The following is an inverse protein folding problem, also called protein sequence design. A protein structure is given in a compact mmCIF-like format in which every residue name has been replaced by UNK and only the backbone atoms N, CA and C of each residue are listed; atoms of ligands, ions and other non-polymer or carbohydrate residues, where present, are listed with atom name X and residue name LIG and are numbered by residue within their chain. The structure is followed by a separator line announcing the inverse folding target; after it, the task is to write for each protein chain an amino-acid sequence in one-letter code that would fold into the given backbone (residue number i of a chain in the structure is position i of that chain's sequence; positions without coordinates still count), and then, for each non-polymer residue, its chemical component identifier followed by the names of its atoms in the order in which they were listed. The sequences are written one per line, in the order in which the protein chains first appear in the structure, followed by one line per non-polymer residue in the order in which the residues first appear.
data_IF_311660919716
#
_entry.id   IF_311660919716
#
_cell.length_a   1.000
_cell.length_b   1.000
_cell.length_c   1.000
_cell.angle_alpha   90.00
_cell.angle_beta   90.00
_cell.angle_gamma   90.00
#
_symmetry.space_group_name_H-M   'P 1'
#
loop_
_entity.id
_entity.type
_entity.pdbx_description
1 polymer ?
#
# COMPACT_ATOMS: atom_id res chain seq x y z
N UNK A 1 38.26 -6.12 -8.97
CA UNK A 1 37.31 -7.09 -8.05
C UNK A 1 37.40 -6.26 -6.95
N UNK A 2 36.32 -5.11 -6.77
CA UNK A 2 35.80 -4.65 -5.73
C UNK A 2 35.69 -5.56 -4.71
N UNK A 3 36.17 -5.59 -3.14
CA UNK A 3 35.55 -6.32 -2.45
C UNK A 3 34.28 -5.83 -1.55
N UNK A 4 33.31 -6.14 -1.96
CA UNK A 4 31.97 -5.92 -1.21
C UNK A 4 32.15 -6.27 0.10
N UNK A 5 32.43 -5.28 1.20
CA UNK A 5 32.84 -5.09 2.33
C UNK A 5 30.82 -5.33 2.91
N UNK A 6 30.48 -6.53 3.12
CA UNK A 6 29.70 -7.06 3.98
C UNK A 6 29.74 -6.36 5.37
N UNK A 7 30.01 -5.03 5.33
CA UNK A 7 29.17 -4.86 6.88
C UNK A 7 27.78 -4.70 7.44
N UNK A 8 27.33 -5.58 8.82
CA UNK A 8 26.47 -4.80 9.33
C UNK A 8 26.26 -3.81 9.82
N UNK A 9 25.40 -2.56 9.00
CA UNK A 9 24.62 -1.35 9.93
C UNK A 9 23.91 -0.89 10.78
N UNK A 10 24.18 -0.20 11.66
CA UNK A 10 23.97 -0.76 12.60
C UNK A 10 22.95 1.28 13.36
N UNK A 11 21.70 0.81 13.15
CA UNK A 11 20.83 2.65 12.91
C UNK A 11 19.69 1.83 13.15
N UNK A 12 18.60 2.38 13.61
CA UNK A 12 16.62 2.29 13.07
C UNK A 12 16.53 3.54 13.32
N UNK A 13 16.05 4.13 11.90
CA UNK A 13 14.88 5.07 12.25
C UNK A 13 13.47 4.62 11.69
N UNK A 14 12.59 5.33 11.98
CA UNK A 14 11.91 5.27 12.24
C UNK A 14 10.40 6.21 11.41
N UNK A 15 9.82 5.94 10.35
CA UNK A 15 8.92 7.25 9.59
C UNK A 15 7.35 6.64 9.21
N UNK A 16 6.50 7.61 10.13
CA UNK A 16 5.42 7.07 9.66
C UNK A 16 4.47 7.90 8.95
N UNK A 17 3.87 7.70 7.76
CA UNK A 17 2.95 9.41 6.99
C UNK A 17 1.72 8.64 6.67
N UNK A 18 0.78 9.37 6.25
CA UNK A 18 -0.31 9.02 6.14
C UNK A 18 -1.05 9.78 4.97
N UNK A 19 -0.75 9.66 3.36
CA UNK A 19 -1.44 9.77 2.25
C UNK A 19 -2.76 9.36 1.69
N UNK A 20 -3.46 10.03 1.12
CA UNK A 20 -4.55 10.18 0.26
C UNK A 20 -4.28 10.09 -1.28
N UNK A 21 -4.80 8.54 -1.92
CA UNK A 21 -4.52 8.24 -3.48
C UNK A 21 -5.71 8.89 -3.65
N UNK A 22 -5.66 9.16 -5.31
CA UNK A 22 -7.21 9.59 -5.90
C UNK A 22 -7.59 8.87 -5.95
N UNK A 23 -9.18 9.44 -5.82
CA UNK A 23 -10.27 8.62 -6.30
C UNK A 23 -10.26 7.95 -7.39
N UNK A 24 -9.86 6.40 -7.72
CA UNK A 24 -10.35 5.66 -9.10
C UNK A 24 -11.42 4.94 -9.13
N UNK A 25 -12.05 5.12 -10.26
CA UNK A 25 -12.73 4.03 -10.73
C UNK A 25 -12.61 2.78 -10.45
N UNK A 26 -13.28 1.56 -10.52
CA UNK A 26 -12.55 -0.03 -10.81
C UNK A 26 -12.16 0.15 -12.26
N UNK A 27 -11.25 -0.97 -11.58
CA UNK A 27 -9.84 -1.00 -12.49
C UNK A 27 -8.79 -1.48 -11.46
N UNK A 28 -7.59 -1.60 -12.81
CA UNK A 28 -6.04 -1.38 -11.76
C UNK A 28 -5.39 -0.31 -12.06
N UNK A 29 -4.48 0.38 -11.36
CA UNK A 29 -4.12 1.72 -11.18
C UNK A 29 -2.71 1.60 -10.73
N UNK A 30 -1.94 2.43 -11.74
CA UNK A 30 -0.46 2.75 -11.41
C UNK A 30 -0.43 3.89 -10.12
N UNK A 31 -0.06 3.48 -8.95
CA UNK A 31 0.32 4.64 -7.67
C UNK A 31 1.53 4.80 -7.41
N UNK A 32 2.77 3.96 -7.97
CA UNK A 32 4.13 4.40 -7.69
C UNK A 32 4.51 5.80 -7.71
N UNK A 33 4.16 6.39 -8.43
CA UNK A 33 4.72 7.82 -8.73
C UNK A 33 4.02 8.83 -7.67
N UNK A 34 2.60 8.33 -7.64
CA UNK A 34 1.83 9.44 -6.90
C UNK A 34 2.16 9.28 -5.34
N UNK A 35 2.21 7.87 -4.78
CA UNK A 35 3.06 7.54 -3.51
C UNK A 35 4.22 8.47 -3.64
N UNK A 36 5.69 7.79 -4.43
CA UNK A 36 7.24 8.61 -3.89
C UNK A 36 6.78 10.00 -3.83
N UNK A 37 5.76 10.70 -4.69
CA UNK A 37 5.82 12.38 -4.65
C UNK A 37 5.60 12.90 -2.92
N UNK A 38 4.61 11.88 -2.06
CA UNK A 38 4.07 11.89 -0.93
C UNK A 38 4.99 11.61 0.30
N UNK A 39 6.09 11.02 -0.03
CA UNK A 39 6.88 10.24 0.65
C UNK A 39 8.22 10.72 0.44
N UNK A 40 9.12 12.28 0.29
CA UNK A 40 9.63 12.86 -0.26
C UNK A 40 11.15 12.24 0.95
N UNK A 41 10.61 11.73 2.08
CA UNK A 41 11.53 11.29 3.63
C UNK A 41 12.25 9.66 3.14
N UNK A 42 11.71 9.11 1.86
CA UNK A 42 12.29 7.95 1.31
C UNK A 42 13.80 8.31 1.53
N UNK A 43 14.14 9.29 0.44
CA UNK A 43 15.63 9.22 -0.04
C UNK A 43 16.77 9.59 1.25
N UNK A 44 16.19 10.21 2.49
CA UNK A 44 16.90 9.75 3.37
C UNK A 44 17.62 8.72 4.45
N UNK A 45 16.87 7.19 3.68
CA UNK A 45 17.32 6.35 3.85
C UNK A 45 18.77 5.37 3.13
N UNK A 46 19.33 4.99 3.68
CA UNK A 46 19.91 3.87 2.77
C UNK A 46 20.14 2.51 2.53
N UNK A 47 19.58 1.81 3.57
CA UNK A 47 18.87 0.27 3.53
C UNK A 47 17.55 0.13 4.56
N UNK A 48 16.41 -0.42 4.29
CA UNK A 48 15.64 -0.52 4.77
C UNK A 48 14.60 -1.12 3.95
N UNK A 49 13.35 -1.06 4.56
CA UNK A 49 11.66 -1.82 4.28
C UNK A 49 10.51 -0.62 4.29
N UNK A 50 10.50 -0.42 3.04
CA UNK A 50 8.66 0.23 3.28
C UNK A 50 7.63 -0.69 3.28
N UNK A 51 6.62 -0.58 4.09
CA UNK A 51 5.57 -1.34 4.74
C UNK A 51 4.63 -0.21 3.98
N UNK A 52 3.52 -0.20 3.44
CA UNK A 52 2.47 -0.08 2.94
C UNK A 52 1.59 -0.59 3.24
N UNK A 53 0.39 0.32 3.83
CA UNK A 53 -0.96 -0.27 4.21
C UNK A 53 -2.59 0.34 4.19
N UNK A 54 -3.44 -0.06 2.95
CA UNK A 54 -4.66 0.63 2.82
C UNK A 54 -5.23 1.12 4.57
N UNK A 55 -5.28 2.09 4.54
CA UNK A 55 -6.31 2.70 5.76
C UNK A 55 -7.52 3.06 5.39
N UNK A 56 -8.59 2.62 6.54
CA UNK A 56 -9.78 3.47 6.77
C UNK A 56 -10.38 4.79 7.53
N UNK A 57 -11.13 4.92 7.03
CA UNK A 57 -11.85 6.27 7.77
C UNK A 57 -12.48 5.95 8.67
N UNK A 58 -11.67 5.93 9.96
CA UNK A 58 -12.24 6.16 11.67
C UNK A 58 -13.75 6.93 11.39
N UNK A 59 -13.79 8.21 10.82
CA UNK A 59 -14.29 8.94 10.71
C UNK A 59 -16.11 8.85 10.50
N UNK A 60 -16.21 7.48 10.13
CA UNK A 60 -17.33 6.68 9.74
C UNK A 60 -18.03 5.65 10.37
N UNK A 61 -17.13 5.73 12.11
CA UNK A 61 -17.82 5.26 13.12
C UNK A 61 -18.38 5.91 13.78
N UNK A 62 -18.81 7.37 13.65
CA UNK A 62 -19.54 8.17 14.60
C UNK A 62 -21.24 7.88 14.69
N UNK A 63 -21.15 6.51 14.06
CA UNK A 63 -22.29 5.66 13.88
C UNK A 63 -22.32 4.28 14.84
N UNK A 64 -21.73 4.24 15.13
CA UNK A 64 -21.39 2.86 16.49
C UNK A 64 -21.36 3.12 17.54
N UNK A 65 -21.92 3.08 18.51
CA UNK A 65 -22.28 3.97 19.51
C UNK A 65 -22.17 2.69 20.70
N UNK A 66 -21.79 1.13 20.48
CA UNK A 66 -21.98 0.05 20.80
C UNK A 66 -20.32 -0.42 21.38
N UNK A 67 -19.45 0.00 20.69
CA UNK A 67 -18.34 -0.66 20.91
C UNK A 67 -17.34 -0.01 21.78
N UNK A 68 -17.38 1.50 22.08
CA UNK A 68 -17.08 2.03 23.61
C UNK A 68 -16.44 1.55 24.50
N UNK A 69 -17.67 1.02 25.44
CA UNK A 69 -17.77 0.56 26.48
C UNK A 69 -17.29 -0.45 26.86
N UNK A 70 -16.50 -1.50 25.67
CA UNK A 70 -16.26 -2.88 25.98
C UNK A 70 -14.65 -2.90 26.67
N UNK A 71 -14.15 -2.38 28.06
CA UNK A 71 -13.17 -2.69 28.73
C UNK A 71 -12.26 -3.59 27.73
N UNK A 72 -12.30 -4.56 27.13
CA UNK A 72 -11.50 -5.12 26.36
C UNK A 72 -11.27 -4.61 25.05
N UNK A 73 -11.54 -3.27 24.37
CA UNK A 73 -10.91 -2.68 23.26
C UNK A 73 -9.92 -1.61 24.20
N UNK A 74 -9.92 -1.34 25.54
CA UNK A 74 -9.43 -0.18 26.11
C UNK A 74 -7.67 -1.24 26.78
N UNK A 75 -8.07 -2.43 27.12
CA UNK A 75 -6.61 -3.27 27.27
C UNK A 75 -6.34 -4.03 26.26
N UNK A 76 -6.27 -3.86 24.94
CA UNK A 76 -5.59 -4.32 23.69
C UNK A 76 -4.62 -2.74 23.60
N UNK A 77 -5.02 -1.51 23.83
CA UNK A 77 -4.39 -0.86 23.42
C UNK A 77 -3.35 -0.17 24.37
N UNK A 78 -3.45 -1.11 25.63
CA UNK A 78 -2.96 -0.23 27.04
C UNK A 78 -1.45 -0.87 26.90
N UNK A 79 -1.39 -2.12 26.83
CA UNK A 79 -0.38 -2.89 26.93
C UNK A 79 0.14 -3.47 25.17
N UNK A 80 1.22 -3.18 24.51
CA UNK A 80 2.60 -2.75 23.58
C UNK A 80 3.56 -2.59 23.55
N UNK A 81 4.59 -2.75 24.36
CA UNK A 81 6.09 -1.95 23.87
C UNK A 81 6.76 -3.24 23.40
N UNK A 82 7.37 -2.67 22.46
CA UNK A 82 8.11 -3.68 21.86
C UNK A 82 8.03 -5.50 20.94
N UNK A 83 6.74 -4.78 20.49
CA UNK A 83 6.22 -6.14 19.51
C UNK A 83 5.66 -6.18 18.28
N UNK A 84 5.94 -6.27 16.88
CA UNK A 84 5.25 -6.46 16.13
C UNK A 84 4.05 -7.40 15.74
N UNK A 85 3.17 -6.67 16.12
CA UNK A 85 1.51 -7.11 15.59
C UNK A 85 1.27 -6.27 14.39
N UNK A 86 0.92 -7.31 13.36
CA UNK A 86 -0.04 -7.12 12.05
C UNK A 86 -1.05 -7.07 12.09
N UNK A 87 -2.09 -6.18 12.70
CA UNK A 87 -3.53 -6.47 12.85
C UNK A 87 -4.10 -5.61 11.51
N UNK A 88 -4.08 -6.55 10.64
CA UNK A 88 -4.50 -6.24 8.90
C UNK A 88 -6.29 -5.95 9.31
N UNK A 89 -6.60 -4.95 8.98
CA UNK A 89 -8.10 -4.77 8.14
C UNK A 89 -8.16 -2.96 7.94
N UNK A 90 -7.59 -2.57 6.78
CA UNK A 90 -8.41 -1.10 7.31
C UNK A 90 -8.44 -0.54 5.78
N UNK A 91 -8.87 -1.32 4.59
CA UNK A 91 -10.12 -1.53 3.23
C UNK A 91 -10.72 -2.49 2.94
N UNK A 92 -11.78 -2.91 3.15
CA UNK A 92 -12.09 -4.28 2.52
C UNK A 92 -12.41 -4.63 1.14
N UNK A 93 -12.58 -3.45 0.34
CA UNK A 93 -12.77 -3.48 -1.20
C UNK A 93 -11.86 -2.99 -2.14
N UNK A 94 -10.57 -2.53 -1.76
CA UNK A 94 -9.41 -2.10 -2.63
C UNK A 94 -8.25 -3.35 -2.15
N UNK A 95 -7.20 -2.97 -3.48
CA UNK A 95 -6.11 -3.90 -2.92
C UNK A 95 -4.73 -3.42 -3.09
N UNK A 96 -3.48 -3.71 -2.72
CA UNK A 96 -2.36 -3.04 -2.96
C UNK A 96 -1.61 -4.56 -3.98
N UNK A 97 -1.00 -4.39 -5.39
CA UNK A 97 -0.37 -5.42 -5.66
C UNK A 97 1.08 -4.57 -6.40
N UNK A 98 1.77 -5.50 -6.39
CA UNK A 98 2.96 -5.19 -7.51
C UNK A 98 3.30 -5.85 -8.33
N UNK A 99 3.28 -5.36 -9.73
CA UNK A 99 3.05 -6.20 -10.73
C UNK A 99 3.47 -5.13 -12.02
N UNK A 100 3.67 -5.75 -13.54
CA UNK A 100 3.70 -5.22 -14.35
C UNK A 100 3.65 -3.33 -14.35
N UNK A 101 4.38 -1.95 -14.46
CA UNK A 101 4.47 -0.91 -14.70
C UNK A 101 4.51 -0.68 -16.66
N UNK A 102 4.61 -1.64 -17.73
CA UNK A 102 4.74 -0.70 -19.10
C UNK A 102 3.30 -0.96 -19.93
N UNK A 103 3.43 -2.59 -19.66
CA UNK A 103 1.89 -2.65 -20.84
C UNK A 103 0.26 -2.36 -19.92
N UNK A 104 -0.44 -1.21 -20.68
CA UNK A 104 -1.62 -1.27 -20.06
C UNK A 104 -2.55 -2.35 -20.35
N UNK A 105 -2.44 -3.64 -20.86
CA UNK A 105 -3.56 -4.68 -21.32
C UNK A 105 -3.16 -5.65 -20.16
N UNK A 106 -1.88 -5.93 -19.51
CA UNK A 106 -1.66 -6.49 -18.46
C UNK A 106 -2.69 -6.33 -17.06
N UNK A 107 -2.94 -4.66 -17.26
CA UNK A 107 -3.98 -4.51 -16.13
C UNK A 107 -5.58 -4.45 -16.58
N UNK A 108 -6.05 -4.60 -17.91
CA UNK A 108 -7.08 -4.79 -18.23
C UNK A 108 -7.25 -6.33 -17.85
N UNK A 109 -6.25 -7.16 -18.23
CA UNK A 109 -6.26 -8.69 -18.57
C UNK A 109 -6.17 -9.23 -16.64
N UNK A 110 -5.82 -8.80 -16.44
CA UNK A 110 -5.92 -8.90 -14.71
C UNK A 110 -7.40 -8.43 -13.96
N UNK A 111 -7.71 -7.56 -14.35
CA UNK A 111 -9.28 -6.43 -13.89
C UNK A 111 -10.51 -8.02 -14.64
N UNK A 112 -10.49 -8.69 -16.03
CA UNK A 112 -10.87 -9.03 -16.40
C UNK A 112 -10.93 -10.82 -16.19
N UNK A 113 -9.71 -11.35 -15.74
CA UNK A 113 -9.47 -12.46 -15.07
C UNK A 113 -10.43 -12.66 -13.82
N UNK A 114 -10.17 -10.84 -12.79
CA UNK A 114 -10.97 -11.12 -10.95
C UNK A 114 -11.95 -11.04 -11.55
N UNK A 115 -12.86 -10.74 -12.54
CA UNK A 115 -14.18 -10.47 -12.91
C UNK A 115 -14.97 -11.79 -13.09
N UNK A 116 -14.08 -12.76 -13.91
CA UNK A 116 -13.88 -14.46 -13.94
C UNK A 116 -13.86 -15.10 -12.83
N UNK A 117 -13.36 -14.89 -12.09
CA UNK A 117 -13.63 -15.60 -10.88
C UNK A 117 -14.38 -15.29 -9.70
N UNK A 118 -14.05 -13.83 -9.60
CA UNK A 118 -15.23 -13.39 -8.49
C UNK A 118 -16.61 -12.26 -9.40
N UNK A 119 -17.51 -13.36 -10.04
CA UNK A 119 -18.20 -12.51 -10.65
C UNK A 119 -19.48 -11.38 -9.95
N UNK A 120 -19.65 -10.31 -10.25
CA UNK A 120 -20.93 -9.89 -10.20
C UNK A 120 -22.15 -10.08 -9.93
N UNK A 121 -22.95 -10.89 -9.11
CA UNK A 121 -24.39 -11.69 -9.83
C UNK A 121 -24.38 -12.81 -9.04
N UNK A 122 -23.01 -13.52 -8.17
CA UNK A 122 -23.37 -14.77 -7.89
C UNK A 122 -23.87 -14.55 -6.71
N UNK A 123 -24.76 -15.35 -6.07
CA UNK A 123 -25.86 -15.30 -4.54
C UNK A 123 -24.94 -15.02 -3.30
N UNK A 124 -24.50 -14.21 -3.30
CA UNK A 124 -23.91 -13.17 -2.22
C UNK A 124 -24.64 -13.16 -0.91
N UNK A 125 -24.53 -13.65 0.33
CA UNK A 125 -25.55 -13.25 1.20
C UNK A 125 -25.46 -11.85 1.83
N UNK A 126 -24.04 -11.28 1.47
CA UNK A 126 -23.80 -9.67 1.99
C UNK A 126 -24.29 -9.24 0.40
N UNK A 127 -24.88 -8.00 0.27
CA UNK A 127 -25.83 -7.26 -0.73
C UNK A 127 -26.34 -6.56 -0.27
N UNK A 128 -26.12 -5.41 0.42
CA UNK A 128 -27.02 -4.59 0.92
C UNK A 128 -26.26 -2.91 0.61
N UNK A 129 -24.87 -3.01 -0.18
CA UNK A 129 -24.29 -2.07 -0.46
C UNK A 129 -24.03 -2.00 -1.69
N UNK A 130 -24.75 -2.86 -2.75
CA UNK A 130 -24.72 -2.73 -4.16
C UNK A 130 -24.36 -4.06 -4.83
N UNK A 131 -24.09 -4.48 -6.06
CA UNK A 131 -23.85 -5.75 -7.10
C UNK A 131 -22.15 -5.96 -6.32
N UNK A 132 -21.63 -4.56 -6.60
CA UNK A 132 -20.00 -5.02 -6.18
C UNK A 132 -19.30 -4.85 -5.24
N UNK A 133 -20.32 -4.75 -4.08
CA UNK A 133 -19.78 -4.76 -2.83
C UNK A 133 -18.81 -5.84 -2.67
N UNK A 134 -19.91 -7.25 -2.64
CA UNK A 134 -19.16 -8.78 -1.89
C UNK A 134 -18.35 -9.29 -2.68
N UNK A 135 -18.45 -9.21 -4.20
CA UNK A 135 -17.33 -9.25 -5.16
C UNK A 135 -16.11 -8.51 -4.75
N UNK A 136 -15.79 -7.28 -4.56
CA UNK A 136 -15.05 -6.30 -4.01
C UNK A 136 -14.36 -6.62 -2.58
N UNK A 137 -15.02 -7.29 -1.99
CA UNK A 137 -14.49 -7.78 -0.72
C UNK A 137 -13.78 -9.09 -0.71
N UNK A 138 -14.37 -9.94 -1.53
CA UNK A 138 -13.82 -11.43 -2.31
C UNK A 138 -12.27 -11.08 -2.51
N UNK A 139 -12.50 -10.01 -4.20
CA UNK A 139 -11.32 -9.93 -4.91
C UNK A 139 -10.12 -9.24 -3.68
N UNK A 140 -10.85 -8.25 -2.75
CA UNK A 140 -9.26 -7.91 -1.56
C UNK A 140 -8.74 -8.82 -0.99
N UNK A 141 -9.79 -9.74 0.00
CA UNK A 141 -9.25 -10.67 0.37
C UNK A 141 -7.77 -11.89 -0.63
N UNK A 142 -8.22 -11.71 -1.87
CA UNK A 142 -7.01 -12.70 -3.30
C UNK A 142 -5.79 -11.61 -2.69
N UNK A 143 -5.85 -10.36 -3.24
CA UNK A 143 -4.66 -9.86 -3.44
C UNK A 143 -3.64 -8.97 -2.42
N UNK A 144 -4.62 -8.67 -1.56
CA UNK A 144 -4.07 -8.19 0.04
C UNK A 144 -4.39 -6.75 0.12
N UNK A 145 -4.13 -6.12 1.23
CA UNK A 145 -3.74 -4.91 1.43
C UNK A 145 -2.73 -4.00 1.97
N UNK A 146 -1.98 -5.01 1.67
CA UNK A 146 -0.09 -4.08 2.35
C UNK A 146 0.76 -4.68 1.34
N UNK A 147 2.02 -3.90 1.15
CA UNK A 147 2.99 -4.28 0.47
C UNK A 147 3.95 -4.06 1.19
N UNK A 148 5.32 -4.65 1.37
CA UNK A 148 6.20 -4.89 1.71
C UNK A 148 7.61 -4.51 0.94
N UNK A 149 8.24 -3.21 0.62
CA UNK A 149 8.93 -3.72 -0.59
C UNK A 149 10.19 -2.61 0.06
N UNK A 150 11.76 -3.25 -0.06
CA UNK A 150 12.79 -3.28 -0.12
C UNK A 150 12.97 -1.87 -0.35
N UNK A 151 14.14 -1.20 0.92
CA UNK A 151 14.81 0.45 0.55
C UNK A 151 16.26 0.23 -0.17
N UNK A 152 16.46 0.54 -1.24
CA UNK A 152 18.27 0.75 -1.47
C UNK A 152 18.95 2.20 -1.51
N UNK A 153 19.41 2.62 -0.84
CA UNK A 153 20.12 3.95 -1.85
C UNK A 153 18.56 5.27 -2.05
N UNK A 154 17.98 5.21 -0.86
CA UNK A 154 16.95 5.94 -0.85
C UNK A 154 15.75 6.01 -1.96
N UNK A 155 15.79 4.37 -2.68
CA UNK A 155 15.00 3.95 -3.39
C UNK A 155 14.08 2.88 -3.27
N UNK A 156 12.83 2.93 -3.55
CA UNK A 156 12.38 1.60 -3.64
C UNK A 156 12.33 0.69 -4.82
N UNK A 157 12.77 -0.31 -4.28
CA UNK A 157 13.89 -1.26 -4.68
C UNK A 157 12.71 -2.22 -5.73
N UNK A 158 12.29 -2.15 -6.58
CA UNK A 158 11.41 -2.10 -8.02
C UNK A 158 12.00 -3.46 -8.77
N UNK A 159 11.77 -4.06 -9.63
CA UNK A 159 11.95 -4.67 -10.86
C UNK A 159 11.76 -3.67 -11.52
N UNK A 160 12.59 -3.83 -13.03
CA UNK A 160 12.55 -2.67 -14.20
C UNK A 160 11.15 -2.62 -14.90
N UNK A 161 10.18 -3.80 -14.32
CA UNK A 161 9.09 -3.62 -14.80
C UNK A 161 7.96 -3.57 -13.55
N UNK A 162 8.38 -3.47 -12.47
CA UNK A 162 7.24 -3.16 -11.45
C UNK A 162 6.70 -1.79 -10.51
N UNK A 163 5.62 -1.90 -10.94
CA UNK A 163 5.35 -0.64 -10.00
C UNK A 163 3.90 -1.07 -8.85
N UNK A 164 3.72 -0.47 -8.29
CA UNK A 164 2.85 -0.07 -7.15
C UNK A 164 1.34 -0.02 -7.88
N UNK A 165 0.39 -0.93 -7.66
CA UNK A 165 -0.72 -1.20 -8.12
C UNK A 165 -1.70 -0.55 -7.26
N UNK A 166 -2.92 0.03 -7.04
CA UNK A 166 -4.43 0.24 -6.44
C UNK A 166 -4.81 -0.50 -7.72
N UNK A 167 -5.77 -1.47 -7.03
CA UNK A 167 -6.62 -2.42 -7.29
C UNK A 167 -7.80 -1.81 -6.86
N UNK A 168 -8.80 -1.34 -7.35
CA UNK A 168 -10.12 -0.56 -7.36
C UNK A 168 -11.39 -1.59 -7.63
N UNK A 169 -12.07 -2.21 -6.33
CA UNK A 169 -12.97 -3.22 -6.88
C UNK A 169 -14.24 -2.88 -7.03
N UNK A 170 -14.37 -1.20 -6.69
CA UNK A 170 -15.71 -0.72 -6.19
C UNK A 170 -15.97 0.22 -7.64
N UNK A 171 -16.97 0.13 -8.26
CA UNK A 171 -17.07 0.94 -9.51
C UNK A 171 -17.25 2.53 -9.20
N UNK A 172 -17.95 3.05 -8.10
CA UNK A 172 -17.72 4.28 -7.62
C UNK A 172 -16.94 4.14 -6.45
N UNK A 173 -15.89 4.68 -5.91
CA UNK A 173 -14.77 4.68 -4.79
C UNK A 173 -14.37 6.01 -4.90
N UNK A 174 -14.46 6.32 -3.64
CA UNK A 174 -13.44 7.61 -2.87
C UNK A 174 -12.36 7.33 -2.85
N UNK A 175 -11.66 8.45 -2.40
CA UNK A 175 -9.94 8.42 -2.49
C UNK A 175 -9.74 7.58 -1.02
N UNK A 176 -8.89 6.89 -1.38
CA UNK A 176 -7.67 5.55 -0.64
C UNK A 176 -6.84 6.21 0.37
N UNK A 177 -7.16 6.20 1.57
CA UNK A 177 -6.01 6.69 2.39
C UNK A 177 -5.04 5.33 2.35
N UNK A 178 -4.11 5.39 2.58
CA UNK A 178 -2.48 4.73 2.94
C UNK A 178 -1.58 5.03 4.12
N UNK A 179 -1.21 3.75 4.88
CA UNK A 179 -0.57 4.81 5.70
C UNK A 179 0.96 3.98 5.27
N UNK A 180 1.76 4.70 5.34
CA UNK A 180 3.46 4.19 5.08
C UNK A 180 4.29 4.59 5.87
N UNK A 181 5.18 3.38 6.38
CA UNK A 181 6.16 3.08 7.63
C UNK A 181 7.38 2.88 6.68
N UNK A 182 7.92 3.68 6.77
CA UNK A 182 9.41 3.66 6.58
C UNK A 182 10.45 3.24 7.55
N UNK A 183 11.21 2.06 7.22
CA UNK A 183 12.34 1.44 8.94
C UNK A 183 13.48 0.86 8.30
N UNK A 184 14.64 1.64 8.53
CA UNK A 184 15.89 1.03 8.53
C UNK A 184 17.17 2.06 8.71
N UNK A 185 18.06 2.26 8.14
CA UNK A 185 19.31 2.79 8.35
C UNK A 185 19.39 3.93 7.45
N UNK A 186 19.40 5.13 7.90
CA UNK A 186 19.73 6.37 7.17
C UNK A 186 21.24 6.67 6.39
N UNK A 187 21.29 7.05 5.58
CA UNK A 187 21.87 7.67 4.64
C UNK A 187 23.16 8.60 5.90
N UNK A 188 24.36 8.19 5.48
CA UNK A 188 25.61 9.05 6.59
C UNK A 188 25.55 10.66 5.85
N UNK A 189 25.27 11.42 6.40
CA UNK A 189 24.72 13.53 5.91
C UNK A 189 26.21 13.66 5.37
N UNK A 190 27.47 12.78 5.28
CA UNK A 190 28.26 12.88 4.87
C UNK A 190 28.53 12.42 2.91
N UNK A 191 27.79 11.74 2.38
CA UNK A 191 27.35 11.14 1.44
C UNK A 191 26.23 12.26 0.52
N UNK A 192 27.21 12.77 -0.16
CA UNK A 192 26.62 13.89 -1.52
C UNK A 192 25.04 13.34 -1.97
N UNK A 193 24.31 14.41 -1.97
CA UNK A 193 22.49 13.84 -2.32
C UNK A 193 22.66 13.76 -3.83
N UNK A 194 22.08 12.00 -3.37
CA UNK A 194 21.34 11.99 -5.15
C UNK A 194 20.38 13.04 -5.65
N UNK A 195 20.89 13.50 -7.08
CA UNK A 195 19.91 14.09 -7.71
C UNK A 195 18.35 13.80 -7.64
N UNK A 196 17.40 15.21 -7.40
CA UNK A 196 16.33 14.47 -7.25
C UNK A 196 15.69 13.38 -8.46
N UNK A 197 14.83 12.63 -8.34
CA UNK A 197 14.61 11.17 -8.95
C UNK A 197 14.17 11.86 -10.42
N UNK A 198 14.71 11.69 -11.78
CA UNK A 198 13.88 12.02 -12.60
C UNK A 198 12.83 10.47 -12.51
N UNK A 199 11.72 11.34 -12.87
CA UNK A 199 10.26 10.66 -13.11
C UNK A 199 10.96 9.16 -14.33
N UNK A 200 10.87 8.15 -14.24
CA UNK A 200 10.87 7.16 -14.78
C UNK A 200 10.03 7.62 -16.15
N UNK A 201 10.92 7.60 -17.13
CA UNK A 201 10.43 8.26 -18.83
C UNK A 201 9.11 7.46 -19.06
N UNK A 202 8.00 7.88 -18.98
CA UNK A 202 6.57 8.10 -19.41
C UNK A 202 6.83 8.36 -21.06
N UNK A 203 7.23 7.07 -21.85
CA UNK A 203 6.94 7.32 -23.34
C UNK A 203 5.31 6.49 -24.03
N UNK A 204 4.84 7.40 -23.75
CA UNK A 204 3.58 6.85 -24.48
C UNK A 204 3.59 6.61 -26.03
N UNK A 205 3.07 5.10 -25.99
CA UNK A 205 2.38 5.00 -27.07
C UNK A 205 0.96 4.32 -26.73
#
# INVERSE_FOLDING_TARGET
MASSNRRIQIGSAWFQTKINLRPQRRGIHHVTEEILRRIPELCEFSVGLCHIQSKWNLSLLKGITIAQNNAWYKYIFSYSINSFYYFLVLHTSASLALNENWDPDVRDDVEMMLNKIVPEGLAYRHSCEGPDDMPAHVKACFLGSSLSIPITDGKLTLGTWQGIWLCEHRNDAGSRKVAITLTGCLRDPARSPLSPVSPIASTSS
#
